data_IF_795935009632
#
_entry.id   IF_795935009632
#
_cell.length_a   1.000
_cell.length_b   1.000
_cell.length_c   1.000
_cell.angle_alpha   90.00
_cell.angle_beta   90.00
_cell.angle_gamma   90.00
#
_symmetry.space_group_name_H-M   'P 1'
#
loop_
_entity.id
_entity.type
_entity.pdbx_description
1 polymer ?
#
# COMPACT_ATOMS: atom_id res chain seq x y z
N UNK A 1 -22.23 -56.06 50.14
CA UNK A 1 -23.47 -56.87 49.34
C UNK A 1 -24.49 -56.39 49.56
N UNK A 2 -25.43 -55.31 48.90
CA UNK A 2 -26.90 -54.59 48.96
C UNK A 2 -27.75 -55.13 47.77
N UNK A 3 -28.98 -55.66 47.52
CA UNK A 3 -29.96 -55.36 47.17
C UNK A 3 -29.91 -56.29 45.71
N UNK A 4 -31.21 -56.97 45.48
CA UNK A 4 -31.99 -57.04 44.34
C UNK A 4 -33.20 -58.52 45.12
N UNK A 5 -34.00 -57.49 45.00
CA UNK A 5 -35.85 -58.13 44.84
C UNK A 5 -36.51 -56.58 44.62
N UNK A 6 -37.10 -56.65 43.59
CA UNK A 6 -38.42 -56.88 43.11
C UNK A 6 -38.49 -57.30 41.98
N UNK A 7 -39.15 -58.51 42.08
CA UNK A 7 -40.47 -59.07 40.70
C UNK A 7 -41.05 -58.55 40.48
N UNK A 8 -41.73 -58.47 38.50
CA UNK A 8 -42.67 -57.59 38.21
C UNK A 8 -44.00 -58.37 38.43
N UNK A 9 -44.79 -57.35 37.70
CA UNK A 9 -46.02 -57.75 38.06
C UNK A 9 -47.01 -57.18 36.59
N UNK A 10 -47.32 -57.78 35.55
CA UNK A 10 -48.10 -57.58 34.51
C UNK A 10 -48.45 -55.77 34.69
N UNK A 11 -48.34 -55.22 32.98
CA UNK A 11 -48.82 -55.93 31.52
C UNK A 11 -50.60 -55.75 31.98
N UNK A 12 -51.31 -54.50 32.02
CA UNK A 12 -52.71 -54.33 31.89
C UNK A 12 -52.91 -52.53 31.64
N UNK A 13 -51.60 -52.07 31.56
CA UNK A 13 -51.90 -50.59 31.18
C UNK A 13 -51.44 -49.88 29.48
N UNK A 14 -51.16 -51.28 28.93
CA UNK A 14 -50.82 -50.92 27.27
C UNK A 14 -52.32 -50.50 26.63
N UNK A 15 -53.23 -50.41 26.64
CA UNK A 15 -54.73 -50.42 25.57
C UNK A 15 -55.25 -49.09 26.10
N UNK A 16 -54.81 -48.09 27.12
CA UNK A 16 -55.16 -46.83 26.85
C UNK A 16 -54.43 -45.96 26.04
N UNK A 17 -53.63 -46.80 25.04
CA UNK A 17 -52.97 -45.79 23.91
C UNK A 17 -54.20 -44.97 23.52
N UNK A 18 -54.14 -44.24 22.30
CA UNK A 18 -54.74 -43.21 21.36
C UNK A 18 -55.93 -42.64 20.86
N UNK A 19 -56.34 -41.91 22.72
CA UNK A 19 -56.96 -40.56 22.10
C UNK A 19 -56.35 -39.49 22.46
N UNK A 20 -55.62 -39.22 22.73
CA UNK A 20 -54.97 -37.88 23.34
C UNK A 20 -53.77 -36.96 22.74
N UNK A 21 -52.88 -37.83 20.92
CA UNK A 21 -52.03 -37.74 20.08
C UNK A 21 -52.57 -37.05 19.18
N UNK A 22 -53.88 -36.28 19.17
CA UNK A 22 -54.29 -35.90 17.91
C UNK A 22 -54.83 -34.53 17.85
N UNK A 23 -54.39 -33.47 18.94
CA UNK A 23 -54.44 -32.07 18.78
C UNK A 23 -52.97 -31.67 18.19
N UNK A 24 -52.87 -31.04 17.51
CA UNK A 24 -52.05 -29.78 16.14
C UNK A 24 -51.35 -29.33 16.86
N UNK A 25 -49.75 -29.62 15.89
CA UNK A 25 -48.71 -29.56 15.08
C UNK A 25 -49.07 -27.76 15.22
N UNK A 26 -48.85 -26.91 15.88
CA UNK A 26 -48.87 -25.41 15.26
C UNK A 26 -47.58 -25.10 15.77
N UNK A 27 -46.96 -24.68 14.15
CA UNK A 27 -45.88 -24.58 14.75
C UNK A 27 -46.18 -22.94 14.66
N UNK A 28 -45.23 -22.21 15.67
CA UNK A 28 -45.18 -20.96 15.82
C UNK A 28 -43.45 -20.69 15.66
N UNK A 29 -42.88 -20.52 14.50
CA UNK A 29 -42.43 -19.33 14.17
C UNK A 29 -40.45 -19.05 14.91
N UNK A 30 -39.34 -20.05 14.88
CA UNK A 30 -38.34 -19.56 15.40
C UNK A 30 -38.14 -18.91 14.18
N UNK A 31 -38.35 -18.43 13.03
CA UNK A 31 -37.70 -17.92 11.62
C UNK A 31 -38.28 -16.37 12.06
N UNK A 32 -38.68 -15.73 12.77
CA UNK A 32 -39.40 -13.90 12.53
C UNK A 32 -38.35 -13.40 12.63
N UNK A 33 -36.82 -13.49 14.24
CA UNK A 33 -36.42 -12.83 14.22
C UNK A 33 -34.69 -12.36 13.42
N UNK A 34 -34.65 -12.68 12.66
CA UNK A 34 -33.11 -13.33 11.88
C UNK A 34 -33.18 -12.77 10.30
N UNK A 35 -33.82 -11.94 9.84
CA UNK A 35 -33.34 -10.78 8.54
C UNK A 35 -32.90 -9.71 9.36
N UNK A 36 -32.99 -9.18 10.27
CA UNK A 36 -32.85 -7.48 10.47
C UNK A 36 -31.73 -7.89 11.03
N UNK A 37 -31.55 -8.31 12.34
CA UNK A 37 -30.05 -8.64 12.94
C UNK A 37 -29.03 -9.02 12.16
N UNK A 38 -28.67 -10.21 11.46
CA UNK A 38 -28.00 -10.70 10.35
C UNK A 38 -27.81 -9.24 9.89
N UNK A 39 -28.56 -8.45 8.92
CA UNK A 39 -28.31 -7.55 8.37
C UNK A 39 -27.74 -6.61 9.03
N UNK A 40 -28.48 -6.37 10.10
CA UNK A 40 -27.27 -4.71 10.82
C UNK A 40 -26.14 -5.53 11.79
N UNK A 41 -25.42 -6.75 11.82
CA UNK A 41 -24.64 -7.41 12.25
C UNK A 41 -23.60 -7.44 11.14
N UNK A 42 -23.84 -7.43 9.74
CA UNK A 42 -23.06 -7.54 8.78
C UNK A 42 -23.06 -6.18 8.02
N UNK A 43 -24.02 -5.50 8.34
CA UNK A 43 -23.41 -3.47 8.06
C UNK A 43 -22.97 -3.25 9.21
N UNK A 44 -22.48 -3.48 10.63
CA UNK A 44 -21.65 -3.05 11.05
C UNK A 44 -20.36 -3.94 11.18
N UNK A 45 -20.28 -4.87 10.82
CA UNK A 45 -19.02 -5.80 10.60
C UNK A 45 -18.03 -4.70 9.32
N UNK A 46 -19.20 -4.75 8.45
CA UNK A 46 -18.54 -4.11 7.01
C UNK A 46 -18.06 -3.00 6.91
N UNK A 47 -18.81 -2.13 7.91
CA UNK A 47 -18.32 -0.63 8.42
C UNK A 47 -17.21 -1.14 9.28
N UNK A 48 -16.78 -1.86 9.57
CA UNK A 48 -15.52 -2.18 10.70
C UNK A 48 -14.47 -2.21 9.61
N UNK A 49 -14.27 -3.39 9.27
CA UNK A 49 -13.53 -3.20 7.55
C UNK A 49 -13.21 -2.32 7.26
N UNK A 50 -14.21 -1.83 6.70
CA UNK A 50 -14.04 -0.59 5.83
C UNK A 50 -12.87 0.50 6.87
N UNK A 51 -13.66 0.72 8.32
CA UNK A 51 -12.38 1.82 8.99
C UNK A 51 -11.15 0.95 9.14
N UNK A 52 -11.05 -0.21 9.34
CA UNK A 52 -10.04 -0.59 9.79
C UNK A 52 -8.87 -0.63 8.64
N UNK A 53 -9.50 -1.19 7.55
CA UNK A 53 -8.62 -0.81 5.58
C UNK A 53 -8.40 0.53 5.89
N UNK A 54 -9.30 1.35 6.11
CA UNK A 54 -9.11 2.90 5.99
C UNK A 54 -7.90 3.34 6.84
N UNK A 55 -7.62 3.02 7.73
CA UNK A 55 -6.63 3.14 8.66
C UNK A 55 -5.48 2.70 8.42
N UNK A 56 -5.24 1.26 8.06
CA UNK A 56 -4.05 0.77 7.04
C UNK A 56 -3.57 2.03 6.20
N UNK A 57 -4.54 1.59 5.49
CA UNK A 57 -4.12 2.74 4.20
C UNK A 57 -3.50 3.89 4.50
N UNK A 58 -4.10 4.52 4.83
CA UNK A 58 -3.44 5.94 6.14
C UNK A 58 -1.83 5.86 6.80
N UNK A 59 -1.72 4.55 7.06
CA UNK A 59 -0.95 4.65 7.95
C UNK A 59 0.30 4.54 6.78
N UNK A 60 0.30 3.58 5.60
CA UNK A 60 1.01 2.96 4.75
C UNK A 60 1.26 4.53 3.65
N UNK A 61 -0.41 5.25 3.62
CA UNK A 61 0.04 6.54 3.11
C UNK A 61 0.95 7.39 3.88
N UNK A 62 1.20 7.73 5.21
CA UNK A 62 1.75 8.27 5.73
C UNK A 62 3.02 7.91 5.88
N UNK A 63 3.63 6.49 5.74
CA UNK A 63 5.01 5.99 5.24
C UNK A 63 5.82 6.29 4.28
N UNK A 64 4.62 6.19 3.08
CA UNK A 64 5.10 6.36 1.81
C UNK A 64 5.47 8.18 1.92
N UNK A 65 5.08 9.00 2.46
CA UNK A 65 5.03 10.53 2.43
C UNK A 65 6.36 10.86 3.27
N UNK A 66 6.43 9.98 4.31
CA UNK A 66 7.64 10.24 4.99
C UNK A 66 9.02 10.02 4.30
N UNK A 67 8.92 8.45 3.41
CA UNK A 67 10.08 8.03 3.20
C UNK A 67 10.21 9.30 1.58
N UNK A 68 9.18 9.59 1.08
CA UNK A 68 9.05 11.22 0.10
C UNK A 68 10.40 11.99 0.67
N UNK A 69 9.86 12.62 1.61
CA UNK A 69 10.31 13.73 2.29
C UNK A 69 11.61 13.76 3.03
N UNK A 70 11.88 12.41 2.83
CA UNK A 70 13.75 11.97 3.42
C UNK A 70 14.20 11.81 1.78
N UNK A 71 13.67 11.13 0.84
CA UNK A 71 14.13 11.20 -0.06
C UNK A 71 14.46 13.09 -0.48
N UNK A 72 13.91 13.80 -0.63
CA UNK A 72 13.81 15.37 -0.94
C UNK A 72 14.48 15.96 0.04
N UNK A 73 14.87 15.43 1.13
CA UNK A 73 15.85 16.29 1.88
C UNK A 73 17.37 15.44 1.49
N UNK A 74 17.79 14.23 1.41
CA UNK A 74 18.79 13.86 0.71
C UNK A 74 19.42 14.60 -0.90
N UNK A 75 18.14 14.49 -1.68
CA UNK A 75 18.60 15.34 -3.06
C UNK A 75 18.94 16.78 -2.39
N UNK A 76 18.01 18.07 -1.35
CA UNK A 76 18.63 19.05 -1.01
C UNK A 76 20.52 19.11 -0.34
N UNK A 77 20.57 17.66 0.32
CA UNK A 77 22.07 17.88 0.62
C UNK A 77 22.50 17.99 -0.35
N UNK A 78 22.52 16.70 -1.53
CA UNK A 78 23.03 16.72 -2.47
C UNK A 78 23.62 17.84 -3.12
N UNK A 79 22.07 18.94 -3.59
CA UNK A 79 22.84 20.00 -4.04
C UNK A 79 23.68 20.77 -3.64
N UNK A 80 23.79 20.97 -1.84
CA UNK A 80 24.31 21.99 -1.29
C UNK A 80 26.23 21.39 -1.66
N UNK A 81 26.46 19.86 -1.67
CA UNK A 81 28.19 19.27 -2.00
C UNK A 81 28.12 19.18 -3.10
N UNK A 82 27.22 19.22 -4.02
CA UNK A 82 27.53 19.61 -5.34
C UNK A 82 28.23 20.94 -5.66
N UNK A 83 27.21 21.70 -5.16
CA UNK A 83 27.62 23.10 -5.24
C UNK A 83 29.39 23.09 -4.89
N UNK A 84 29.40 22.84 -3.44
CA UNK A 84 30.47 22.86 -2.70
C UNK A 84 32.06 22.09 -3.77
N UNK A 85 31.35 21.01 -4.26
CA UNK A 85 33.13 20.68 -5.16
C UNK A 85 33.16 20.74 -6.25
N UNK A 86 31.75 21.70 -6.84
CA UNK A 86 32.08 22.68 -7.64
C UNK A 86 33.06 23.69 -7.84
N UNK A 87 32.80 24.48 -6.60
CA UNK A 87 33.95 25.81 -6.14
C UNK A 87 35.38 24.87 -5.96
N UNK A 88 35.75 23.90 -5.00
CA UNK A 88 36.93 23.86 -5.22
C UNK A 88 37.23 22.80 -6.07
N UNK A 89 37.02 22.43 -6.98
CA UNK A 89 37.39 22.18 -8.76
C UNK A 89 37.72 22.79 -9.23
N UNK A 90 36.89 24.21 -9.27
CA UNK A 90 37.51 25.33 -10.18
C UNK A 90 39.02 25.79 -9.44
N UNK A 91 38.95 25.86 -8.12
CA UNK A 91 39.97 26.68 -7.48
C UNK A 91 41.19 25.49 -7.89
N UNK A 92 41.35 24.15 -7.68
CA UNK A 92 41.77 23.26 -8.20
C UNK A 92 42.35 23.35 -9.86
N UNK A 93 41.44 23.42 -10.39
CA UNK A 93 41.75 23.89 -12.14
C UNK A 93 42.55 25.06 -12.05
N UNK A 94 42.56 25.80 -11.47
CA UNK A 94 42.87 27.28 -11.70
C UNK A 94 44.24 26.92 -10.95
N UNK A 95 44.56 26.42 -9.56
CA UNK A 95 45.99 26.20 -9.19
C UNK A 95 47.28 25.83 -10.25
N UNK A 96 47.96 26.32 -10.51
CA UNK A 96 49.67 26.11 -11.19
C UNK A 96 49.89 25.05 -9.82
N UNK A 97 50.50 24.19 -10.26
CA UNK A 97 51.76 23.38 -9.73
C UNK A 97 52.92 23.50 -9.85
N UNK A 98 53.68 24.34 -9.17
CA UNK A 98 55.46 24.77 -9.56
C UNK A 98 56.26 23.64 -9.88
N UNK A 99 55.92 22.92 -8.37
CA UNK A 99 56.52 21.87 -8.40
C UNK A 99 55.68 20.11 -7.39
N UNK A 100 55.28 19.80 -8.78
CA UNK A 100 54.94 18.65 -8.81
C UNK A 100 55.52 17.22 -7.91
N UNK A 101 56.05 17.03 -6.60
CA UNK A 101 56.03 15.86 -6.16
C UNK A 101 55.58 14.32 -6.70
N UNK A 102 56.06 13.48 -6.50
CA UNK A 102 55.07 11.92 -6.12
C UNK A 102 53.78 11.76 -5.61
N UNK A 103 53.86 12.43 -4.66
CA UNK A 103 52.44 12.72 -3.60
C UNK A 103 51.67 13.15 -4.06
N UNK A 104 51.56 14.68 -4.82
CA UNK A 104 50.67 15.23 -5.89
C UNK A 104 50.41 14.26 -6.88
N UNK A 105 51.17 13.78 -7.17
CA UNK A 105 50.95 13.15 -8.22
C UNK A 105 49.85 11.90 -8.16
N UNK A 106 49.55 10.79 -7.13
CA UNK A 106 49.42 9.98 -6.66
C UNK A 106 48.18 10.68 -5.69
N UNK A 107 48.04 11.72 -5.40
CA UNK A 107 46.72 12.37 -4.78
C UNK A 107 45.54 12.46 -6.13
N UNK A 108 46.46 13.68 -6.98
CA UNK A 108 45.54 13.84 -8.26
C UNK A 108 45.04 12.64 -8.95
N UNK A 109 45.51 11.07 -8.90
CA UNK A 109 45.58 10.07 -9.62
C UNK A 109 43.98 9.75 -8.93
N UNK A 110 44.34 9.77 -7.37
CA UNK A 110 43.01 8.89 -6.81
C UNK A 110 41.68 10.05 -6.89
N UNK A 111 42.24 10.78 -6.38
CA UNK A 111 41.19 12.28 -7.34
C UNK A 111 40.08 11.88 -8.62
N UNK A 112 41.34 11.69 -9.39
CA UNK A 112 41.06 12.02 -10.73
C UNK A 112 39.87 10.12 -10.89
N UNK A 113 40.38 9.44 -10.20
CA UNK A 113 39.39 7.77 -10.60
C UNK A 113 38.73 8.43 -9.54
N UNK A 114 38.11 9.01 -8.30
CA UNK A 114 36.74 9.46 -7.49
C UNK A 114 36.07 10.10 -8.38
N UNK A 115 36.29 11.13 -9.33
CA UNK A 115 35.80 11.96 -9.65
C UNK A 115 34.64 11.54 -10.96
N UNK A 116 35.43 10.56 -11.62
CA UNK A 116 34.50 10.14 -13.00
C UNK A 116 33.90 8.78 -12.33
N UNK A 117 34.36 7.74 -10.82
CA UNK A 117 32.98 7.72 -10.64
C UNK A 117 31.86 7.98 -10.09
N UNK A 118 32.30 9.14 -9.61
CA UNK A 118 30.96 10.21 -9.29
C UNK A 118 30.41 10.61 -10.80
N UNK A 119 30.86 11.14 -11.90
CA UNK A 119 30.34 11.66 -12.62
C UNK A 119 29.32 10.14 -13.51
N UNK A 120 29.98 9.21 -13.68
CA UNK A 120 28.96 8.11 -14.25
C UNK A 120 27.66 7.83 -13.08
N UNK A 121 28.14 8.36 -11.53
CA UNK A 121 26.60 8.12 -10.44
C UNK A 121 25.93 9.14 -11.00
N UNK A 122 26.23 10.13 -11.36
CA UNK A 122 24.92 11.64 -11.33
C UNK A 122 24.48 11.52 -13.02
N UNK A 123 25.45 10.60 -13.91
CA UNK A 123 24.93 10.51 -15.22
C UNK A 123 23.76 9.63 -15.17
N UNK A 124 23.78 8.91 -14.63
CA UNK A 124 22.54 7.83 -14.02
C UNK A 124 21.23 8.15 -13.26
N UNK A 125 21.72 9.09 -12.48
CA UNK A 125 21.02 9.69 -11.65
C UNK A 125 19.67 10.86 -12.18
N UNK A 126 20.93 10.88 -13.30
CA UNK A 126 20.06 12.25 -13.97
C UNK A 126 19.34 11.48 -15.07
N UNK A 127 19.62 10.38 -15.42
CA UNK A 127 17.81 9.54 -16.53
C UNK A 127 17.20 9.55 -15.57
N UNK A 128 17.42 8.77 -14.43
CA UNK A 128 16.25 8.42 -13.25
C UNK A 128 15.24 10.01 -13.31
N UNK A 129 16.16 11.14 -12.84
CA UNK A 129 14.91 12.16 -12.12
C UNK A 129 14.00 12.68 -13.43
N UNK A 130 15.29 12.58 -14.76
CA UNK A 130 14.47 13.32 -15.90
C UNK A 130 13.14 12.24 -16.08
N UNK A 131 13.63 10.83 -16.29
CA UNK A 131 12.17 10.01 -16.45
C UNK A 131 11.24 10.43 -15.83
N UNK A 132 11.14 10.79 -14.42
CA UNK A 132 10.40 10.87 -13.31
C UNK A 132 9.68 12.01 -13.52
N UNK A 133 10.35 13.11 -13.85
CA UNK A 133 9.99 14.95 -14.15
C UNK A 133 8.97 14.49 -16.04
N UNK A 134 9.87 13.69 -16.47
CA UNK A 134 9.06 13.29 -17.68
C UNK A 134 7.69 12.96 -17.90
N UNK A 135 7.34 11.93 -16.69
CA UNK A 135 6.20 10.91 -16.52
C UNK A 135 5.21 12.25 -15.35
N UNK A 136 5.67 12.81 -14.65
CA UNK A 136 4.87 13.87 -13.80
C UNK A 136 4.13 14.48 -14.81
N UNK A 137 5.05 15.60 -15.71
CA UNK A 137 4.72 16.23 -16.95
C UNK A 137 3.52 15.70 -17.71
N UNK A 138 3.54 14.39 -18.42
CA UNK A 138 2.37 13.66 -18.96
C UNK A 138 1.36 13.70 -18.28
N UNK A 139 1.59 12.56 -16.81
CA UNK A 139 0.30 12.63 -16.00
C UNK A 139 -0.43 13.89 -15.77
N UNK A 140 0.40 15.46 -15.62
CA UNK A 140 -0.40 16.46 -15.30
C UNK A 140 -1.16 17.28 -16.17
N UNK A 141 -0.31 16.89 -17.90
CA UNK A 141 -1.57 16.95 -19.12
C UNK A 141 -2.68 16.39 -19.24
N UNK A 142 -2.47 15.29 -18.96
CA UNK A 142 -3.84 14.53 -19.12
C UNK A 142 -4.53 14.74 -18.10
N UNK A 143 -4.70 15.00 -16.85
CA UNK A 143 -5.41 15.43 -15.72
C UNK A 143 -6.11 16.53 -16.27
N UNK A 144 -5.08 17.41 -16.19
CA UNK A 144 -5.42 19.26 -17.09
C UNK A 144 -6.96 18.57 -18.21
N UNK A 145 -6.27 17.82 -19.29
CA UNK A 145 -7.02 17.88 -20.24
C UNK A 145 -8.87 16.70 -20.02
N UNK A 146 -8.43 15.95 -19.48
CA UNK A 146 -9.32 15.58 -18.28
C UNK A 146 -10.55 16.38 -17.68
N UNK A 147 -10.47 17.08 -17.14
CA UNK A 147 -10.50 18.45 -16.03
C UNK A 147 -11.27 19.52 -17.25
N UNK A 148 -10.60 19.45 -18.28
CA UNK A 148 -11.39 20.29 -19.73
C UNK A 148 -12.28 20.01 -20.36
N UNK A 149 -12.42 18.79 -20.97
CA UNK A 149 -13.12 18.23 -21.40
C UNK A 149 -13.98 16.79 -21.50
N UNK A 150 -13.99 16.38 -20.25
CA UNK A 150 -14.61 15.87 -19.05
C UNK A 150 -14.20 14.36 -19.52
N UNK A 151 -16.05 13.40 -19.51
CA UNK A 151 -15.79 12.33 -19.52
C UNK A 151 -15.82 11.48 -21.07
N UNK A 152 -15.83 12.38 -21.65
CA UNK A 152 -15.54 12.11 -23.20
C UNK A 152 -13.91 12.43 -23.62
N UNK A 153 -13.28 12.82 -22.83
CA UNK A 153 -11.63 12.67 -23.02
C UNK A 153 -11.21 11.20 -22.31
N UNK A 154 -11.38 11.28 -20.89
CA UNK A 154 -11.04 9.88 -20.59
C UNK A 154 -11.63 8.48 -21.27
N UNK A 155 -12.96 8.46 -21.40
CA UNK A 155 -13.56 7.17 -22.10
C UNK A 155 -14.04 7.18 -24.04
N UNK A 156 -12.50 8.05 -24.07
CA UNK A 156 -12.60 7.32 -25.17
C UNK A 156 -11.27 6.47 -25.92
N UNK A 157 -11.99 5.13 -26.62
CA UNK A 157 -11.51 3.90 -27.01
C UNK A 157 -10.04 4.38 -27.23
N UNK A 158 -9.29 5.00 -27.96
CA UNK A 158 -7.74 5.06 -27.69
C UNK A 158 -7.07 5.37 -26.85
N UNK A 159 -7.73 5.82 -25.34
CA UNK A 159 -7.26 6.34 -24.20
C UNK A 159 -7.13 5.48 -22.77
N UNK A 160 -8.65 4.29 -23.31
CA UNK A 160 -9.01 3.76 -22.14
C UNK A 160 -7.82 2.87 -22.22
N UNK A 161 -7.16 2.24 -23.13
CA UNK A 161 -6.28 1.11 -22.78
C UNK A 161 -5.31 1.56 -22.30
N UNK A 162 -4.97 2.45 -22.67
CA UNK A 162 -4.11 3.14 -21.54
C UNK A 162 -3.38 3.37 -20.67
N UNK A 163 -4.57 3.86 -19.86
CA UNK A 163 -5.44 3.68 -18.32
C UNK A 163 -5.17 2.55 -17.52
N UNK A 164 -5.55 1.36 -18.44
CA UNK A 164 -5.58 0.07 -17.52
C UNK A 164 -4.75 -0.84 -17.23
N UNK A 165 -3.41 0.20 -17.83
CA UNK A 165 -2.35 -1.18 -17.55
C UNK A 165 -1.70 -0.23 -16.30
N UNK A 166 -2.26 -0.06 -15.33
CA UNK A 166 -1.80 0.55 -14.05
C UNK A 166 -2.01 -0.36 -13.00
#
# INVERSE_FOLDING_TARGET
>A
MKQSKKHFKSFDSLEKSKRETAEITEGRNINALKPEISKNVFSQESLRIKREGESLRREDDLKVKQEISTVREELGKLIKSISLLQKETQKTVAQEIVDPGIYHQNFLQLLKQTIIFLRARVEESTNWLSALNKRSKKQGHYWAQAKKSGTKYTLSGERSSATQTL
#
